data_IF_165499807847
#
_entry.id   IF_165499807847
#
_cell.length_a   1.000
_cell.length_b   1.000
_cell.length_c   1.000
_cell.angle_alpha   90.00
_cell.angle_beta   90.00
_cell.angle_gamma   90.00
#
_symmetry.space_group_name_H-M   'P 1'
#
loop_
_entity.id
_entity.type
_entity.pdbx_description
1 polymer ?
#
# COMPACT_ATOMS: atom_id res chain seq x y z
N UNK A 1 -15.44 7.19 8.87
CA UNK A 1 -15.85 7.93 7.40
C UNK A 1 -14.00 8.69 6.86
N UNK A 2 -13.31 7.76 6.49
CA UNK A 2 -12.23 8.69 5.85
C UNK A 2 -12.86 9.24 3.97
N UNK A 3 -13.12 10.05 4.10
CA UNK A 3 -12.44 11.44 3.09
C UNK A 3 -12.05 12.30 3.45
N UNK A 4 -10.54 11.81 3.77
CA UNK A 4 -9.61 13.07 3.35
C UNK A 4 -8.98 13.35 2.39
N UNK A 5 -10.05 14.38 2.38
CA UNK A 5 -9.70 15.95 1.39
C UNK A 5 -8.53 15.99 0.63
N UNK A 6 -9.02 15.24 -0.09
CA UNK A 6 -8.44 15.02 -1.69
C UNK A 6 -8.28 16.27 -2.20
N UNK A 7 -8.73 17.00 -1.99
CA UNK A 7 -9.18 18.84 -2.52
C UNK A 7 -8.07 19.94 -2.11
N UNK A 8 -8.09 19.59 -0.47
CA UNK A 8 -7.38 20.05 0.31
C UNK A 8 -6.16 20.03 0.29
N UNK A 9 -5.74 18.78 0.69
CA UNK A 9 -4.16 18.57 0.35
C UNK A 9 -3.20 18.95 -0.80
N UNK A 10 -3.85 18.83 -2.52
CA UNK A 10 -3.25 19.39 -3.96
C UNK A 10 -2.94 20.90 -3.59
N UNK A 11 -3.45 21.75 -2.22
CA UNK A 11 -3.12 22.79 -3.06
C UNK A 11 -1.92 23.32 -2.15
N UNK A 12 -1.32 22.70 -0.93
CA UNK A 12 -0.45 23.14 0.10
C UNK A 12 1.18 22.26 -0.08
N UNK A 13 1.15 21.44 -1.49
CA UNK A 13 2.26 20.93 -1.27
C UNK A 13 2.60 20.79 -2.96
N UNK A 14 3.43 22.56 -3.20
CA UNK A 14 4.34 22.87 -4.46
C UNK A 14 5.69 22.03 -4.19
N UNK A 15 6.19 21.37 -5.02
CA UNK A 15 6.89 20.27 -4.78
C UNK A 15 8.19 20.50 -4.39
N UNK A 16 8.77 19.99 -3.14
CA UNK A 16 10.39 19.76 -2.72
C UNK A 16 10.44 18.55 -2.21
N UNK A 17 11.87 17.92 -2.80
CA UNK A 17 12.04 16.55 -2.40
C UNK A 17 12.09 16.57 -1.12
N UNK A 18 12.03 17.57 -0.34
CA UNK A 18 11.70 16.69 1.43
C UNK A 18 10.65 16.46 1.61
N UNK A 19 9.21 17.35 1.16
CA UNK A 19 8.40 17.21 1.55
C UNK A 19 7.98 15.69 0.64
N UNK A 20 8.21 15.67 -0.16
CA UNK A 20 7.83 13.52 -1.09
C UNK A 20 8.38 12.80 0.04
N UNK A 21 9.46 13.14 0.56
CA UNK A 21 9.83 12.26 1.54
C UNK A 21 9.12 12.13 2.61
N UNK A 22 8.60 12.75 3.32
CA UNK A 22 7.78 13.17 4.48
C UNK A 22 5.88 12.20 3.68
N UNK A 23 5.39 12.77 3.18
CA UNK A 23 4.46 12.39 2.76
C UNK A 23 4.60 11.01 2.32
N UNK A 24 5.39 9.78 1.62
CA UNK A 24 5.52 9.30 0.86
C UNK A 24 5.98 8.19 2.71
N UNK A 25 6.11 8.67 3.86
CA UNK A 25 6.43 8.16 5.12
C UNK A 25 4.84 8.29 5.92
N UNK A 26 4.21 9.30 5.56
CA UNK A 26 2.93 9.42 5.78
C UNK A 26 1.88 8.43 6.19
N UNK A 27 2.15 8.14 4.41
CA UNK A 27 1.18 7.26 2.96
C UNK A 27 1.24 5.67 3.49
N UNK A 28 2.60 5.46 3.88
CA UNK A 28 3.25 4.27 4.38
C UNK A 28 2.39 3.64 5.88
N UNK A 29 2.60 5.07 6.94
CA UNK A 29 1.80 4.53 8.01
C UNK A 29 0.59 4.22 8.08
N UNK A 30 -0.18 5.28 7.15
CA UNK A 30 -1.71 5.04 6.62
C UNK A 30 -1.96 3.43 6.43
N UNK A 31 -0.86 2.95 5.29
CA UNK A 31 -1.28 1.57 4.74
C UNK A 31 -0.92 0.68 6.33
N UNK A 32 0.49 0.75 7.27
CA UNK A 32 0.46 0.26 8.46
C UNK A 32 -0.85 -0.16 8.99
N UNK A 33 -1.33 1.22 9.56
CA UNK A 33 -2.75 1.16 10.49
C UNK A 33 -3.81 0.68 9.44
N UNK A 34 -4.20 0.69 8.23
CA UNK A 34 -5.34 0.54 7.48
C UNK A 34 -4.81 -1.26 7.58
N UNK A 35 -4.22 -2.32 7.59
CA UNK A 35 -3.86 -3.30 7.95
C UNK A 35 -3.67 -3.90 9.10
N UNK A 36 -4.04 -2.86 10.12
CA UNK A 36 -3.53 -3.90 11.43
C UNK A 36 -5.38 -3.55 12.15
N UNK A 37 -6.10 -2.54 11.36
CA UNK A 37 -7.29 -2.25 11.89
C UNK A 37 -8.04 -3.41 11.84
N UNK A 38 -8.19 -4.32 11.15
CA UNK A 38 -9.29 -5.23 10.99
C UNK A 38 -10.31 -5.47 10.48
N UNK A 39 -10.40 -4.09 9.16
CA UNK A 39 -11.58 -4.00 8.82
C UNK A 39 -11.68 -3.98 7.16
N UNK A 40 -11.86 -5.57 7.09
CA UNK A 40 -12.02 -5.31 5.36
C UNK A 40 -12.87 -4.41 4.34
N UNK A 41 -13.46 -3.55 4.99
CA UNK A 41 -14.13 -2.17 4.41
C UNK A 41 -13.21 -1.34 4.11
N UNK A 42 -11.80 -1.61 4.43
CA UNK A 42 -10.25 -0.77 3.99
C UNK A 42 -9.61 -2.02 2.47
N UNK A 43 -9.83 -2.64 2.15
CA UNK A 43 -9.36 -3.24 1.13
C UNK A 43 -9.15 -2.32 -0.15
N UNK A 44 -10.60 -1.97 -0.52
CA UNK A 44 -11.02 -1.27 -1.40
C UNK A 44 -10.12 0.71 -1.71
N UNK A 45 -9.96 0.95 -0.90
CA UNK A 45 -8.64 2.20 -0.29
C UNK A 45 -7.74 1.49 -0.16
N UNK A 46 -6.52 0.32 0.60
CA UNK A 46 -5.62 -0.23 -0.02
C UNK A 46 -5.01 -0.36 -1.51
N UNK A 47 -6.11 -1.09 -2.09
CA UNK A 47 -5.58 -1.93 -3.24
C UNK A 47 -4.91 -0.71 -4.25
N UNK A 48 -5.35 0.42 -4.62
CA UNK A 48 -4.94 0.96 -6.00
C UNK A 48 -3.05 1.71 -5.32
N UNK A 49 -3.08 1.48 -4.01
CA UNK A 49 -1.20 1.48 -4.11
C UNK A 49 -0.64 0.53 -4.23
N UNK A 50 -0.85 -0.91 -4.69
CA UNK A 50 -0.50 -1.96 -5.39
C UNK A 50 0.81 -1.03 -6.92
N UNK A 51 0.01 -0.39 -7.61
CA UNK A 51 0.35 -0.03 -8.70
C UNK A 51 0.76 1.86 -8.63
N UNK A 52 1.18 2.13 -7.44
CA UNK A 52 1.50 3.18 -6.81
C UNK A 52 3.45 3.72 -7.19
N UNK A 53 3.58 4.09 -7.80
CA UNK A 53 5.02 5.16 -8.40
C UNK A 53 6.06 4.70 -7.34
N UNK A 54 6.21 4.81 -6.53
CA UNK A 54 6.86 4.65 -5.23
C UNK A 54 6.67 3.07 -4.67
N UNK A 55 7.98 2.60 -4.61
CA UNK A 55 8.04 0.78 -4.61
C UNK A 55 7.74 0.62 -3.06
N UNK A 56 7.81 2.29 -2.48
CA UNK A 56 7.95 1.51 -0.55
C UNK A 56 6.00 1.62 -0.59
N UNK A 57 5.43 2.01 -1.66
CA UNK A 57 3.82 1.93 -1.05
C UNK A 57 3.02 1.03 -1.82
N UNK A 58 4.00 -0.06 -3.01
CA UNK A 58 3.60 -1.20 -3.54
C UNK A 58 3.63 -2.09 -2.25
N UNK A 59 5.14 -2.40 -1.98
CA UNK A 59 5.09 -3.17 -1.03
C UNK A 59 4.55 -3.17 0.20
N UNK A 60 4.03 -2.21 0.78
CA UNK A 60 3.12 -1.46 1.97
C UNK A 60 1.55 -2.21 1.91
N UNK A 61 1.11 -1.90 0.53
CA UNK A 61 -0.08 -2.17 0.57
C UNK A 61 -0.31 -3.46 -0.03
N UNK A 62 1.09 -4.54 -0.39
CA UNK A 62 1.18 -5.47 -0.42
C UNK A 62 0.79 -6.56 0.42
N UNK A 63 1.54 -6.10 1.84
CA UNK A 63 1.83 -6.30 3.34
C UNK A 63 -0.02 -6.05 3.85
N UNK A 64 -0.65 -4.94 3.50
CA UNK A 64 -1.64 -4.72 4.47
C UNK A 64 -2.63 -5.46 3.77
N UNK A 65 -2.80 -6.21 2.37
CA UNK A 65 -3.80 -6.95 1.94
C UNK A 65 -3.64 -8.34 2.25
N UNK A 66 -2.40 -8.58 2.65
CA UNK A 66 -1.91 -9.90 3.32
C UNK A 66 -3.12 -10.45 4.66
N UNK A 67 -3.63 -9.39 5.49
CA UNK A 67 -3.91 -8.88 6.81
C UNK A 67 -5.24 -9.37 6.35
N UNK A 68 -5.95 -9.09 5.01
CA UNK A 68 -7.70 -9.36 4.69
C UNK A 68 -7.80 -10.88 4.16
N UNK A 69 -7.02 -10.69 3.21
CA UNK A 69 -7.26 -11.97 1.84
C UNK A 69 -6.06 -13.10 2.26
N UNK A 70 -6.77 -14.39 1.89
CA UNK A 70 -5.97 -15.20 1.86
C UNK A 70 -4.84 -15.29 0.13
N UNK A 71 -3.86 -15.71 0.82
CA UNK A 71 -2.87 -15.85 -0.48
C UNK A 71 -3.39 -16.29 -2.35
N UNK A 72 -4.13 -17.17 -1.99
CA UNK A 72 -5.10 -16.95 -3.59
C UNK A 72 -5.69 -15.98 -3.94
N UNK A 73 -6.30 -15.51 -3.32
CA UNK A 73 -7.22 -14.08 -3.32
C UNK A 73 -6.12 -13.02 -3.53
N UNK A 74 -4.45 -13.11 -3.18
CA UNK A 74 -3.88 -11.78 -3.31
C UNK A 74 -3.00 -11.76 -4.35
N UNK A 75 -2.45 -13.28 -4.90
CA UNK A 75 -2.00 -13.51 -5.96
C UNK A 75 -2.45 -13.47 -7.23
N UNK A 76 -4.13 -12.75 -7.13
CA UNK A 76 -4.70 -12.55 -8.58
C UNK A 76 -4.21 -11.18 -8.65
N UNK A 77 -3.18 -10.30 -7.59
CA UNK A 77 -3.03 -9.31 -8.01
C UNK A 77 -1.56 -8.73 -8.07
N UNK A 78 -1.07 -9.88 -7.86
CA UNK A 78 0.68 -9.71 -8.34
C UNK A 78 1.29 -9.40 -9.94
N UNK A 79 1.64 -8.31 -9.64
CA UNK A 79 1.98 -8.47 -11.30
C UNK A 79 3.27 -9.27 -12.19
N UNK A 80 3.24 -9.56 -13.14
CA UNK A 80 4.20 -10.07 -13.83
C UNK A 80 5.87 -9.67 -13.60
N UNK A 81 5.06 -8.26 -13.88
CA UNK A 81 6.64 -7.61 -14.15
C UNK A 81 7.16 -6.53 -13.26
N UNK A 82 6.69 -6.51 -11.90
CA UNK A 82 7.43 -5.65 -10.51
C UNK A 82 9.07 -5.69 -11.11
N UNK A 83 9.67 -5.40 -10.74
CA UNK A 83 11.06 -4.98 -10.83
C UNK A 83 12.24 -4.51 -9.63
N UNK A 84 11.17 -4.37 -8.45
CA UNK A 84 11.93 -3.59 -7.21
C UNK A 84 11.68 -4.90 -6.42
N UNK A 85 12.81 -5.16 -5.61
CA UNK A 85 13.58 -6.14 -4.93
C UNK A 85 12.73 -6.45 -3.71
N UNK A 86 12.54 -5.10 -3.18
CA UNK A 86 11.54 -5.29 -1.84
C UNK A 86 10.13 -5.57 -1.91
N UNK A 87 9.83 -4.90 -2.91
CA UNK A 87 8.00 -5.30 -3.49
C UNK A 87 7.64 -6.75 -3.39
N UNK A 88 9.18 -7.71 -4.58
CA UNK A 88 9.21 -8.62 -4.56
C UNK A 88 9.10 -9.22 -3.77
N UNK A 89 9.88 -9.22 -2.62
CA UNK A 89 10.20 -9.55 -1.35
C UNK A 89 8.71 -9.96 -0.52
N UNK A 90 7.95 -8.83 -0.36
CA UNK A 90 7.30 -8.67 0.39
C UNK A 90 5.74 -9.35 -0.04
N UNK A 91 5.96 -9.88 -1.79
CA UNK A 91 5.04 -10.48 -1.94
C UNK A 91 4.83 -12.01 -2.36
N UNK A 92 6.31 -12.26 -2.05
CA UNK A 92 6.70 -13.55 -1.56
C UNK A 92 6.68 -13.82 -0.04
N UNK A 93 6.60 -13.03 0.63
CA UNK A 93 6.41 -13.27 2.29
C UNK A 93 4.56 -13.38 2.11
N UNK A 94 3.78 -12.21 1.73
CA UNK A 94 2.60 -12.76 2.07
C UNK A 94 2.19 -13.70 0.71
N UNK A 95 2.17 -14.29 -0.33
CA UNK A 95 2.15 -15.61 -1.06
C UNK A 95 2.35 -16.85 -0.18
N UNK A 96 3.53 -16.71 0.88
CA UNK A 96 3.61 -18.00 1.64
C UNK A 96 3.45 -17.96 3.18
N UNK A 97 2.19 -16.70 3.33
CA UNK A 97 1.97 -16.88 4.79
C UNK A 97 0.86 -18.25 4.01
N UNK A 98 1.22 -19.60 4.83
CA UNK A 98 0.29 -20.34 5.77
C UNK A 98 -0.24 -20.44 7.08
N UNK A 99 -1.59 -20.47 7.17
CA UNK A 99 -2.39 -20.10 8.30
C UNK A 99 -1.90 -20.99 9.37
#
# INVERSE_FOLDING_TARGET
MLSLDEAGFRQYFSASPVKRTGYIRFLRNCLIAAGNAGDPCLIPVIKPYLTHDDPRLRAMAVWALSQYLKPDALAVFHPADEADTDVKAEWQTALNQTD
#
